data_IF_256895277562
#
_entry.id   IF_256895277562
#
_cell.length_a   1.000
_cell.length_b   1.000
_cell.length_c   1.000
_cell.angle_alpha   90.00
_cell.angle_beta   90.00
_cell.angle_gamma   90.00
#
_symmetry.space_group_name_H-M   'P 1'
#
loop_
_entity.id
_entity.type
_entity.pdbx_description
1 polymer ?
#
# COMPACT_ATOMS: atom_id res chain seq x y z
N UNK A 1 -8.99 7.38 3.08
CA UNK A 1 -9.77 6.40 3.09
C UNK A 1 -10.57 6.19 4.68
N UNK A 2 -11.36 5.47 4.67
CA UNK A 2 -12.26 5.11 6.16
C UNK A 2 -11.43 4.65 7.01
N UNK A 3 -10.99 2.76 6.03
CA UNK A 3 -10.73 1.81 6.74
C UNK A 3 -9.37 1.60 5.31
N UNK A 4 -8.82 0.27 5.94
CA UNK A 4 -8.15 -0.26 4.93
C UNK A 4 -6.60 -0.33 4.24
N UNK A 5 -6.30 0.77 4.96
CA UNK A 5 -5.35 1.49 5.02
C UNK A 5 -4.15 1.43 6.15
N UNK A 6 -2.80 2.47 5.91
CA UNK A 6 -1.61 2.22 6.89
C UNK A 6 -2.27 2.43 8.35
N UNK A 7 -2.67 3.18 8.36
CA UNK A 7 -3.29 3.84 9.78
C UNK A 7 -3.93 2.61 10.17
N UNK A 8 -5.03 1.95 9.41
CA UNK A 8 -6.20 1.01 9.76
C UNK A 8 -5.37 -0.61 10.38
N UNK A 9 -4.58 -0.88 9.59
CA UNK A 9 -3.65 -2.06 9.84
C UNK A 9 -2.75 -1.83 10.48
N UNK A 10 -1.72 -0.91 11.19
CA UNK A 10 -0.70 -0.52 12.05
C UNK A 10 -0.63 -1.56 13.04
N UNK A 11 0.30 -2.20 13.09
CA UNK A 11 0.81 -3.15 14.28
C UNK A 11 1.96 -2.45 15.11
N UNK A 12 2.48 -2.56 16.30
CA UNK A 12 3.93 -2.03 16.50
C UNK A 12 3.94 -3.27 17.76
N UNK A 13 5.19 -3.45 17.88
CA UNK A 13 6.04 -4.16 19.26
C UNK A 13 7.19 -3.44 19.67
N UNK A 14 7.62 -3.63 20.84
CA UNK A 14 8.90 -3.59 21.55
C UNK A 14 9.81 -4.23 21.92
N UNK A 15 10.80 -4.55 21.17
CA UNK A 15 11.93 -5.61 21.24
C UNK A 15 12.29 -5.44 22.99
N UNK A 16 11.97 -6.65 23.29
CA UNK A 16 12.49 -6.84 24.94
C UNK A 16 14.06 -7.10 25.53
N UNK A 17 14.80 -7.34 23.97
CA UNK A 17 16.08 -7.69 24.17
C UNK A 17 16.76 -7.60 22.66
N UNK A 18 18.15 -7.31 22.64
CA UNK A 18 18.50 -7.58 21.57
C UNK A 18 18.35 -9.02 20.47
N UNK A 19 18.09 -8.92 19.11
CA UNK A 19 17.37 -10.19 18.89
C UNK A 19 17.43 -9.63 16.92
N UNK A 20 17.25 -10.64 16.41
CA UNK A 20 16.90 -10.95 15.07
C UNK A 20 15.88 -11.48 14.23
N UNK A 21 15.05 -10.86 13.54
CA UNK A 21 13.72 -10.97 13.06
C UNK A 21 13.88 -11.14 11.33
N UNK A 22 12.85 -11.58 11.10
CA UNK A 22 12.74 -12.06 9.55
C UNK A 22 11.22 -11.83 9.21
N UNK A 23 11.18 -11.15 7.90
CA UNK A 23 9.83 -10.58 7.00
C UNK A 23 9.75 -12.15 5.91
N UNK A 24 9.07 -12.86 6.57
CA UNK A 24 8.17 -13.82 5.92
C UNK A 24 6.35 -13.75 5.30
N UNK A 25 6.70 -13.91 3.90
CA UNK A 25 4.65 -13.96 3.52
C UNK A 25 4.74 -16.03 3.32
N UNK A 26 3.34 -16.03 4.23
CA UNK A 26 3.08 -17.27 4.19
C UNK A 26 2.10 -17.24 2.94
N UNK A 27 2.30 -18.02 2.07
CA UNK A 27 1.00 -18.19 0.71
C UNK A 27 -0.12 -18.75 1.28
N UNK A 28 -1.08 -19.36 0.76
CA UNK A 28 -2.43 -20.02 1.10
C UNK A 28 -1.78 -21.44 0.70
N UNK A 29 -1.39 -21.72 -0.14
CA UNK A 29 -1.21 -22.70 -0.67
C UNK A 29 -0.19 -24.04 0.53
N UNK A 30 0.40 -22.83 1.71
CA UNK A 30 1.35 -23.28 2.66
C UNK A 30 2.79 -23.00 2.37
N UNK A 31 3.27 -22.67 1.16
CA UNK A 31 4.68 -21.84 1.03
C UNK A 31 4.96 -20.92 1.57
N UNK A 32 6.03 -20.46 2.34
CA UNK A 32 6.96 -19.95 2.96
C UNK A 32 8.29 -18.71 2.15
N UNK A 33 7.32 -17.52 1.92
CA UNK A 33 8.45 -17.31 0.51
C UNK A 33 8.86 -16.14 2.23
N UNK A 34 10.69 -15.91 1.99
CA UNK A 34 11.35 -14.87 2.48
C UNK A 34 11.30 -13.84 1.70
N UNK A 35 10.99 -12.76 2.80
CA UNK A 35 10.98 -11.22 2.02
C UNK A 35 12.22 -10.18 2.39
N UNK A 36 12.87 -10.34 3.75
CA UNK A 36 14.09 -10.04 4.05
C UNK A 36 14.71 -10.94 5.38
N UNK A 37 15.56 -11.74 5.05
CA UNK A 37 16.18 -13.03 5.96
C UNK A 37 16.36 -11.83 7.58
N UNK A 38 17.24 -11.01 7.22
CA UNK A 38 17.29 -10.36 9.19
C UNK A 38 17.31 -8.87 8.56
N UNK A 39 16.79 -8.73 10.12
CA UNK A 39 16.03 -7.48 10.52
C UNK A 39 16.89 -7.36 12.60
N UNK A 40 17.83 -6.81 12.64
CA UNK A 40 18.53 -6.71 13.46
C UNK A 40 17.99 -5.76 14.30
N UNK A 41 17.88 -6.03 15.69
CA UNK A 41 16.96 -5.07 16.58
C UNK A 41 17.60 -4.96 17.70
N UNK A 42 17.63 -3.64 18.03
CA UNK A 42 17.86 -3.35 19.66
C UNK A 42 17.16 -3.57 20.81
N UNK A 43 17.66 -3.64 22.02
CA UNK A 43 16.30 -4.01 23.32
C UNK A 43 15.75 -2.27 23.67
N UNK A 44 14.97 -2.73 23.54
CA UNK A 44 13.99 -1.47 23.33
C UNK A 44 13.11 -0.95 22.34
N UNK A 45 13.88 -1.87 21.05
CA UNK A 45 13.75 -0.58 19.70
C UNK A 45 11.96 -1.27 19.12
N UNK A 46 11.33 0.36 18.93
CA UNK A 46 9.90 0.19 18.31
C UNK A 46 10.16 -0.64 17.25
N UNK A 47 9.44 -1.68 16.67
CA UNK A 47 9.31 -1.84 15.42
C UNK A 47 7.63 -2.09 14.88
N UNK A 48 7.24 -1.10 14.10
CA UNK A 48 6.20 -1.20 13.23
C UNK A 48 5.61 -1.93 11.79
N UNK A 49 4.54 -2.59 11.62
CA UNK A 49 4.21 -3.17 10.56
C UNK A 49 2.75 -2.54 10.12
N UNK A 50 2.53 -2.56 9.05
CA UNK A 50 1.29 -2.12 8.23
C UNK A 50 1.20 -2.35 6.79
N UNK A 51 0.34 -2.60 6.13
CA UNK A 51 -0.11 -2.07 4.70
C UNK A 51 -1.62 -1.82 4.18
N UNK A 52 -1.48 -1.56 2.93
CA UNK A 52 -2.62 -1.17 2.30
C UNK A 52 -2.93 -1.65 1.50
N UNK A 53 -4.06 -1.81 1.35
CA UNK A 53 -5.32 -2.75 0.44
C UNK A 53 -5.21 -2.13 -0.46
N UNK A 54 -4.85 -2.56 -1.39
CA UNK A 54 -5.24 -1.87 -3.09
C UNK A 54 -6.35 -1.89 -3.57
N UNK A 55 -7.40 -2.76 -3.24
CA UNK A 55 -8.43 -3.18 -3.56
C UNK A 55 -9.34 -2.18 -3.35
N UNK A 56 -9.40 -1.86 -1.81
CA UNK A 56 -9.74 -0.12 -0.50
C UNK A 56 -9.31 0.80 -1.44
N UNK A 57 -8.37 0.80 -1.39
CA UNK A 57 -7.30 2.06 -2.29
C UNK A 57 -8.26 2.67 -3.57
N UNK A 58 -8.38 2.01 -4.36
CA UNK A 58 -9.10 1.90 -5.60
C UNK A 58 -10.38 2.00 -5.46
N UNK A 59 -11.28 1.57 -4.79
CA UNK A 59 -12.80 1.63 -4.32
C UNK A 59 -12.99 2.98 -3.94
N UNK A 60 -11.84 3.66 -3.18
CA UNK A 60 -11.85 5.08 -2.71
C UNK A 60 -11.49 5.85 -3.32
N UNK A 61 -10.65 5.96 -4.40
CA UNK A 61 -10.33 6.77 -5.18
C UNK A 61 -11.18 7.20 -6.13
N UNK A 62 -12.01 5.57 -6.75
CA UNK A 62 -12.72 5.59 -7.69
C UNK A 62 -14.36 6.52 -7.22
N UNK A 63 -14.25 6.45 -5.87
CA UNK A 63 -15.80 7.48 -4.79
C UNK A 63 -15.43 8.65 -5.44
N UNK A 64 -14.02 8.59 -4.80
CA UNK A 64 -13.85 10.64 -5.24
C UNK A 64 -13.97 10.84 -6.64
N UNK A 65 -13.46 10.16 -7.50
CA UNK A 65 -13.32 10.77 -8.72
C UNK A 65 -15.12 10.91 -9.21
N UNK A 66 -15.75 10.33 -8.81
CA UNK A 66 -16.78 10.55 -8.87
C UNK A 66 -17.65 11.36 -8.42
N UNK A 67 -17.16 11.81 -6.95
CA UNK A 67 -17.80 12.83 -6.21
C UNK A 67 -17.47 13.76 -6.85
N UNK A 68 -15.82 14.46 -7.41
CA UNK A 68 -15.43 15.57 -7.65
C UNK A 68 -16.17 15.93 -9.01
N UNK A 69 -16.39 14.55 -9.75
CA UNK A 69 -16.95 14.54 -11.07
C UNK A 69 -18.52 15.64 -10.85
N UNK A 70 -19.17 15.07 -10.37
CA UNK A 70 -20.40 15.47 -9.90
C UNK A 70 -20.95 16.78 -9.59
N UNK A 71 -19.61 17.60 -8.71
CA UNK A 71 -19.51 18.64 -8.00
C UNK A 71 -18.95 19.48 -9.27
N UNK A 72 -18.31 19.06 -10.26
CA UNK A 72 -17.77 19.84 -11.46
C UNK A 72 -15.84 20.11 -10.51
N UNK A 73 -15.75 19.79 -9.45
CA UNK A 73 -14.43 19.79 -8.65
C UNK A 73 -13.29 19.39 -9.44
N UNK A 74 -11.71 19.63 -9.41
CA UNK A 74 -10.49 19.01 -9.61
C UNK A 74 -10.43 17.92 -8.74
N UNK A 75 -9.91 16.78 -10.06
CA UNK A 75 -9.55 15.94 -8.30
C UNK A 75 -8.06 15.81 -8.56
N UNK A 76 -7.65 15.85 -7.22
CA UNK A 76 -6.39 16.07 -7.02
C UNK A 76 -5.66 14.77 -6.10
N UNK A 77 -4.73 14.45 -6.82
CA UNK A 77 -3.89 13.03 -5.68
C UNK A 77 -2.70 13.77 -5.18
N UNK A 78 -2.28 13.74 -4.13
CA UNK A 78 -1.48 14.58 -3.00
C UNK A 78 -0.74 13.45 -2.31
N UNK A 79 0.47 12.92 -2.65
CA UNK A 79 1.61 11.97 -2.44
C UNK A 79 2.87 12.39 -2.24
N UNK A 80 3.84 12.00 -1.61
CA UNK A 80 5.46 12.14 -0.97
C UNK A 80 6.14 11.16 -2.05
N UNK A 81 5.80 11.13 -3.39
CA UNK A 81 6.62 9.70 -4.05
C UNK A 81 8.12 9.50 -3.97
N UNK A 82 8.92 10.59 -3.74
CA UNK A 82 10.04 10.85 -3.89
C UNK A 82 10.62 10.36 -2.68
N UNK A 83 10.18 10.51 -1.78
CA UNK A 83 10.59 9.84 0.02
C UNK A 83 10.39 8.66 -0.16
N UNK A 84 8.89 8.54 -0.31
CA UNK A 84 8.25 7.09 -0.08
C UNK A 84 8.79 6.16 -1.56
N UNK A 85 9.44 6.28 -1.80
CA UNK A 85 9.68 6.08 -3.23
C UNK A 85 9.62 4.28 -3.55
N UNK A 86 9.37 3.89 -3.05
CA UNK A 86 8.21 2.21 -2.95
C UNK A 86 6.76 2.42 -2.93
N UNK A 87 6.29 2.30 -2.14
CA UNK A 87 4.69 3.04 -2.07
C UNK A 87 3.94 3.92 -2.80
N UNK A 88 4.70 4.71 -2.74
CA UNK A 88 3.73 5.95 -3.41
C UNK A 88 3.58 5.95 -4.63
N UNK A 89 4.99 5.50 -5.45
CA UNK A 89 4.60 5.59 -6.78
C UNK A 89 3.95 4.12 -6.92
N UNK A 90 3.52 2.90 -6.29
CA UNK A 90 2.93 1.87 -6.63
C UNK A 90 1.40 2.85 -6.09
N UNK A 91 0.74 3.43 -5.22
CA UNK A 91 -0.20 4.19 -5.34
C UNK A 91 -1.08 5.30 -6.36
N UNK A 92 0.31 5.61 -6.64
CA UNK A 92 0.43 6.38 -7.42
C UNK A 92 -0.39 6.00 -9.20
N UNK A 93 0.27 4.53 -9.63
CA UNK A 93 -0.07 4.07 -10.72
C UNK A 93 -1.32 3.09 -10.19
N UNK A 94 -1.93 2.53 -9.20
CA UNK A 94 -3.24 2.65 -8.58
C UNK A 94 -4.08 3.48 -9.24
N UNK A 95 -3.78 4.95 -8.71
CA UNK A 95 -4.88 6.11 -8.67
C UNK A 95 -5.18 6.16 -10.60
N UNK A 96 -3.78 6.10 -11.19
CA UNK A 96 -3.71 6.22 -12.32
C UNK A 96 -4.60 4.89 -13.34
N UNK A 97 -4.39 3.98 -12.72
CA UNK A 97 -5.12 2.75 -12.89
C UNK A 97 -6.75 3.25 -12.96
N UNK A 98 -6.94 3.29 -12.28
CA UNK A 98 -8.44 3.92 -11.70
C UNK A 98 -9.02 4.87 -12.64
N UNK A 99 -8.27 6.37 -12.45
CA UNK A 99 -8.81 7.34 -13.67
C UNK A 99 -8.94 6.95 -14.78
N UNK A 100 -7.88 5.99 -15.60
CA UNK A 100 -7.54 5.78 -17.21
C UNK A 100 -8.28 4.55 -17.39
N UNK A 101 -9.61 3.96 -16.35
CA UNK A 101 -10.05 2.48 -16.52
C UNK A 101 -10.14 2.23 -17.49
N UNK A 102 -10.91 3.17 -18.93
CA UNK A 102 -11.21 2.69 -19.93
C UNK A 102 -10.44 2.29 -21.09
N UNK A 103 -9.18 2.96 -20.40
CA UNK A 103 -7.90 2.93 -21.40
C UNK A 103 -7.27 1.46 -21.12
N UNK A 104 -7.16 1.30 -20.06
CA UNK A 104 -6.30 0.10 -19.60
C UNK A 104 -7.49 -1.08 -19.54
N UNK A 105 -8.83 -1.17 -20.07
CA UNK A 105 -9.85 -2.12 -20.50
C UNK A 105 -9.71 -2.32 -21.97
N UNK A 106 -9.37 -1.08 -22.67
CA UNK A 106 -9.29 -1.28 -24.11
C UNK A 106 -7.73 -1.83 -24.70
N UNK A 107 -6.79 -1.11 -24.10
CA UNK A 107 -5.30 -1.27 -24.70
C UNK A 107 -4.57 -2.56 -24.05
N UNK A 108 -5.02 -3.47 -23.16
CA UNK A 108 -4.95 -4.94 -22.46
C UNK A 108 -3.42 -5.44 -22.60
N UNK A 109 -3.28 -5.37 -23.85
CA UNK A 109 -2.62 -6.58 -24.71
C UNK A 109 -1.15 -5.69 -24.99
N UNK A 110 -0.36 -4.70 -24.96
CA UNK A 110 1.06 -4.41 -25.31
C UNK A 110 1.78 -4.54 -23.85
N UNK A 111 1.91 -5.53 -23.30
CA UNK A 111 2.67 -5.92 -22.19
C UNK A 111 3.55 -7.35 -22.30
#
# INVERSE_FOLDING_TARGET
>A
MSDGDFYAHGKSVCASGVCEARIELLADAGGIAVWKEAVLLEAGEVVGASFMNCEAFGGSYEQQLQDAKARGALLSLHLKATMMHISDPIMLGHGAKVFFKDVFATCRETS
#
